data_IF_153126726924
#
_entry.id   IF_153126726924
#
_cell.length_a   1.000
_cell.length_b   1.000
_cell.length_c   1.000
_cell.angle_alpha   90.00
_cell.angle_beta   90.00
_cell.angle_gamma   90.00
#
_symmetry.space_group_name_H-M   'P 1'
#
loop_
_entity.id
_entity.type
_entity.pdbx_description
1 polymer ?
#
# COMPACT_ATOMS: atom_id res chain seq x y z
N UNK A 1 -2.01 55.39 -42.16
CA UNK A 1 -2.25 55.58 -40.84
C UNK A 1 -2.68 54.66 -39.40
N UNK A 2 -2.00 53.65 -39.49
CA UNK A 2 -2.48 52.94 -38.14
C UNK A 2 -1.87 53.48 -36.97
N UNK A 3 -2.43 53.67 -35.37
CA UNK A 3 -2.53 53.42 -34.55
C UNK A 3 -1.99 51.97 -33.60
N UNK A 4 -0.93 52.37 -32.71
CA UNK A 4 -0.40 51.23 -31.80
C UNK A 4 -1.09 50.73 -31.51
N UNK A 5 -1.26 49.52 -31.34
CA UNK A 5 -1.70 48.40 -29.75
C UNK A 5 -0.42 48.67 -28.81
N UNK A 6 -1.28 49.37 -27.99
CA UNK A 6 -0.71 49.17 -26.39
C UNK A 6 -0.28 47.71 -26.08
N UNK A 7 0.83 47.62 -24.92
CA UNK A 7 0.77 46.58 -24.07
C UNK A 7 -0.30 45.79 -23.01
N UNK A 8 -0.78 44.75 -23.09
CA UNK A 8 -1.50 43.97 -22.66
C UNK A 8 -0.99 43.70 -20.85
N UNK A 9 -1.93 43.77 -20.09
CA UNK A 9 -1.39 43.30 -18.75
C UNK A 9 -1.80 42.31 -18.79
N UNK A 10 -0.39 41.69 -18.32
CA UNK A 10 -0.65 40.61 -17.59
C UNK A 10 -1.15 40.16 -16.17
N UNK A 11 -2.40 39.55 -16.13
CA UNK A 11 -2.62 39.99 -14.89
C UNK A 11 -2.41 38.81 -13.81
N UNK A 12 -2.57 39.03 -13.17
CA UNK A 12 -1.40 38.58 -11.80
C UNK A 12 -2.51 37.00 -11.48
N UNK A 13 -1.70 36.11 -11.83
CA UNK A 13 -1.81 34.67 -10.99
C UNK A 13 -0.77 34.07 -9.95
N UNK A 14 -1.51 35.50 -8.86
CA UNK A 14 -1.10 35.56 -7.03
C UNK A 14 -2.20 35.55 -6.38
N UNK A 15 -3.04 34.37 -6.86
CA UNK A 15 -4.71 34.87 -5.18
C UNK A 15 -4.79 32.87 -5.74
N UNK A 16 -4.51 32.18 -5.28
CA UNK A 16 -4.75 31.11 -4.45
C UNK A 16 -4.23 29.92 -3.62
N UNK A 17 -2.93 30.59 -2.89
CA UNK A 17 -1.97 29.35 -2.79
C UNK A 17 -2.56 29.99 -0.85
N UNK A 18 -3.59 29.63 -0.27
CA UNK A 18 -4.51 29.22 1.35
C UNK A 18 -3.47 27.48 1.28
N UNK A 19 -2.11 27.69 1.64
CA UNK A 19 -1.45 26.40 2.10
C UNK A 19 -2.40 26.55 3.48
N UNK A 20 -3.03 24.92 3.74
CA UNK A 20 -3.90 24.43 4.60
C UNK A 20 -2.41 23.56 5.58
N UNK A 21 -1.56 24.57 6.62
CA UNK A 21 -1.02 23.95 7.07
C UNK A 21 -1.97 22.85 7.90
N UNK A 22 -1.18 21.45 7.35
CA UNK A 22 -2.02 20.42 7.87
C UNK A 22 -1.21 20.18 8.91
N UNK A 23 -1.76 20.87 10.34
CA UNK A 23 -0.89 20.39 11.40
C UNK A 23 -1.29 19.50 12.22
N UNK A 24 -0.91 18.65 12.22
CA UNK A 24 -1.39 17.19 13.24
C UNK A 24 -1.95 17.73 14.55
N UNK A 25 -3.50 17.27 14.97
CA UNK A 25 -4.13 18.17 15.98
C UNK A 25 -3.33 17.84 17.23
N UNK A 26 -3.45 18.48 18.13
CA UNK A 26 -2.77 18.49 19.51
C UNK A 26 -4.07 18.20 20.48
N UNK A 27 -4.82 16.62 20.01
CA UNK A 27 -5.86 16.05 20.99
C UNK A 27 -4.75 15.24 22.15
N UNK A 28 -4.76 15.41 23.52
CA UNK A 28 -4.06 14.98 23.93
C UNK A 28 -4.98 13.45 24.53
N UNK A 29 -5.80 13.11 24.12
CA UNK A 29 -7.15 12.00 23.89
C UNK A 29 -7.12 10.68 23.80
N UNK A 30 -6.31 10.02 23.02
CA UNK A 30 -5.86 8.60 22.70
C UNK A 30 -6.27 8.11 23.80
N UNK A 31 -7.46 7.46 24.38
CA UNK A 31 -7.81 6.11 25.13
C UNK A 31 -6.63 4.97 25.17
N UNK A 32 -6.13 4.23 25.60
CA UNK A 32 -4.77 3.37 25.58
C UNK A 32 -5.64 2.35 26.56
N UNK A 33 -5.96 0.73 26.22
CA UNK A 33 -6.00 -0.04 26.68
C UNK A 33 -5.26 -1.41 26.14
N UNK A 34 -5.04 -1.98 27.37
CA UNK A 34 -4.23 -3.23 27.17
C UNK A 34 -4.99 -4.25 27.38
N UNK A 35 -5.20 -5.21 26.28
CA UNK A 35 -6.16 -6.54 26.49
C UNK A 35 -5.57 -7.65 26.11
N UNK A 36 -4.42 -8.06 25.89
CA UNK A 36 -3.97 -8.98 26.01
C UNK A 36 -2.31 -9.36 26.45
N UNK A 37 -1.64 -10.02 26.72
CA UNK A 37 -0.01 -10.27 26.99
C UNK A 37 -0.25 -11.97 27.23
N UNK A 38 0.98 -11.89 26.25
CA UNK A 38 1.11 -13.13 26.09
C UNK A 38 2.70 -13.64 25.93
N UNK A 39 3.66 -15.07 26.14
CA UNK A 39 4.94 -15.06 25.81
C UNK A 39 4.88 -16.56 25.14
N UNK A 40 5.46 -16.96 23.93
CA UNK A 40 5.47 -18.25 23.68
C UNK A 40 7.04 -17.96 22.11
N UNK A 41 7.17 -19.11 22.15
CA UNK A 41 7.93 -19.12 21.21
C UNK A 41 9.64 -18.23 21.10
N UNK A 42 9.65 -17.72 22.21
CA UNK A 42 10.83 -17.06 22.13
C UNK A 42 10.02 -15.11 22.41
N UNK A 43 9.17 -15.03 22.20
CA UNK A 43 8.82 -13.98 22.10
C UNK A 43 7.70 -12.96 22.88
N UNK A 44 7.33 -12.16 23.74
CA UNK A 44 6.66 -11.39 24.49
C UNK A 44 5.60 -10.52 23.55
N UNK A 45 4.28 -10.81 23.60
CA UNK A 45 3.43 -10.00 22.53
C UNK A 45 2.60 -9.16 23.76
N UNK A 46 2.06 -7.86 23.52
CA UNK A 46 1.37 -7.41 24.11
C UNK A 46 0.29 -6.58 23.04
N UNK A 47 -1.33 -6.29 23.59
CA UNK A 47 -2.56 -5.94 22.15
C UNK A 47 -2.62 -4.77 23.19
N UNK A 48 -2.52 -3.65 22.40
CA UNK A 48 -2.62 -2.37 22.31
C UNK A 48 -4.13 -2.08 21.28
N UNK A 49 -5.45 -1.00 22.31
CA UNK A 49 -6.25 -0.28 21.14
C UNK A 49 -5.98 0.67 21.80
N UNK A 50 -6.53 1.38 21.21
CA UNK A 50 -6.81 3.06 20.97
C UNK A 50 -7.86 3.91 20.56
N UNK A 51 -8.08 4.16 21.58
CA UNK A 51 -9.50 5.35 20.34
C UNK A 51 -9.16 6.15 20.32
N UNK A 52 -9.13 6.33 18.92
CA UNK A 52 -8.94 7.83 18.35
C UNK A 52 -10.01 8.63 17.14
N UNK A 53 -9.49 9.83 16.98
CA UNK A 53 -10.62 10.53 16.10
C UNK A 53 -11.11 10.11 14.46
N UNK A 54 -12.04 10.22 14.24
CA UNK A 54 -12.03 9.60 12.51
C UNK A 54 -11.18 10.64 11.76
N UNK A 55 -12.20 11.41 11.96
CA UNK A 55 -11.53 12.66 11.08
C UNK A 55 -10.94 13.61 12.59
N UNK A 56 -9.16 13.69 12.02
CA UNK A 56 -8.40 14.28 12.80
C UNK A 56 -8.55 15.91 12.13
N UNK A 57 -9.09 16.59 11.91
CA UNK A 57 -8.45 17.64 10.74
C UNK A 57 -9.57 18.69 10.97
N UNK A 58 -11.06 18.14 11.71
CA UNK A 58 -12.23 18.86 12.38
C UNK A 58 -11.93 19.80 13.00
N UNK A 59 -12.63 21.13 13.53
CA UNK A 59 -12.28 21.50 14.92
C UNK A 59 -12.33 20.63 15.86
N UNK A 60 -11.32 20.66 16.97
CA UNK A 60 -10.81 19.85 17.87
C UNK A 60 -11.90 20.36 19.34
N UNK A 61 -12.74 20.81 18.75
CA UNK A 61 -14.11 21.03 19.81
C UNK A 61 -15.30 20.50 20.03
N UNK A 62 -15.48 19.43 19.00
CA UNK A 62 -16.73 19.11 18.73
C UNK A 62 -17.02 17.99 20.14
N UNK A 63 -17.57 17.76 20.95
CA UNK A 63 -17.39 16.75 22.37
C UNK A 63 -18.06 15.09 21.80
N UNK A 64 -19.26 15.62 20.32
CA UNK A 64 -19.48 14.57 19.54
C UNK A 64 -18.80 14.07 18.44
N UNK A 65 -17.28 14.12 18.24
CA UNK A 65 -16.69 13.77 17.12
C UNK A 65 -16.65 12.22 17.13
N UNK A 66 -17.31 11.39 16.28
CA UNK A 66 -16.85 10.30 16.50
C UNK A 66 -15.48 9.69 16.02
N UNK A 67 -15.47 8.89 16.62
CA UNK A 67 -14.34 8.13 16.91
C UNK A 67 -14.09 6.83 16.46
N UNK A 68 -12.77 5.91 16.24
CA UNK A 68 -12.61 4.81 15.63
C UNK A 68 -11.36 3.96 17.05
N UNK A 69 -11.55 2.75 16.52
CA UNK A 69 -10.76 1.73 17.46
C UNK A 69 -9.38 1.24 16.53
N UNK A 70 -8.05 2.02 16.75
CA UNK A 70 -6.96 1.33 16.20
C UNK A 70 -6.13 0.55 16.93
N UNK A 71 -5.87 -0.21 16.53
CA UNK A 71 -4.98 -1.94 16.94
C UNK A 71 -3.88 -1.71 17.20
N UNK A 72 -2.90 -2.15 17.74
CA UNK A 72 -1.16 -2.47 17.55
C UNK A 72 -0.59 -3.74 18.03
N UNK A 73 -0.22 -4.19 17.81
CA UNK A 73 0.60 -5.81 18.35
C UNK A 73 2.08 -5.35 18.56
N UNK A 74 2.84 -5.59 19.97
CA UNK A 74 3.82 -4.80 20.30
C UNK A 74 4.76 -6.37 20.53
N UNK A 75 6.06 -6.69 19.79
CA UNK A 75 6.88 -8.00 20.28
C UNK A 75 7.99 -7.53 20.44
N UNK A 76 8.60 -8.32 21.51
CA UNK A 76 9.45 -7.96 22.09
C UNK A 76 10.36 -9.46 22.30
N UNK A 77 11.96 -9.69 22.15
CA UNK A 77 11.86 -10.90 21.91
C UNK A 77 12.31 -11.23 23.82
N UNK A 78 12.04 -11.80 23.99
CA UNK A 78 12.27 -12.88 25.11
C UNK A 78 13.74 -13.27 25.41
N UNK A 79 14.70 -12.49 25.10
CA UNK A 79 16.08 -12.75 25.43
C UNK A 79 16.58 -11.76 26.61
N UNK A 80 15.44 -10.57 26.17
CA UNK A 80 15.53 -9.23 27.01
C UNK A 80 14.84 -9.57 28.42
N UNK A 81 15.41 -9.02 29.35
CA UNK A 81 14.71 -9.21 30.37
C UNK A 81 13.46 -8.11 30.48
N UNK A 82 12.76 -8.26 31.46
CA UNK A 82 11.57 -6.87 31.42
C UNK A 82 11.68 -5.69 31.34
N UNK A 83 12.84 -5.34 32.62
CA UNK A 83 13.39 -4.56 32.40
C UNK A 83 14.18 -3.57 31.32
N UNK A 84 14.64 -4.34 30.65
CA UNK A 84 16.08 -4.07 29.86
C UNK A 84 14.88 -3.82 28.26
N UNK A 85 13.38 -4.77 28.27
CA UNK A 85 12.57 -4.31 27.35
C UNK A 85 11.96 -3.03 27.00
N UNK A 86 11.61 -2.67 28.59
CA UNK A 86 11.34 -1.15 28.64
C UNK A 86 12.07 0.23 28.33
N UNK A 87 13.07 -0.14 28.13
CA UNK A 87 14.10 0.78 27.61
C UNK A 87 14.56 0.80 26.46
N UNK A 88 13.93 -0.66 25.82
CA UNK A 88 14.43 -0.32 24.08
C UNK A 88 13.70 0.75 23.42
N UNK A 89 14.15 1.28 22.14
CA UNK A 89 13.10 2.42 21.46
C UNK A 89 12.32 1.51 20.89
N UNK A 90 11.46 2.33 20.19
CA UNK A 90 10.16 1.66 19.46
C UNK A 90 10.67 1.42 17.96
N UNK A 91 9.78 0.77 17.40
CA UNK A 91 10.16 0.54 16.02
C UNK A 91 9.13 0.14 15.29
N UNK A 92 8.02 1.29 14.48
CA UNK A 92 6.46 0.93 14.20
C UNK A 92 7.06 0.55 12.72
N UNK A 93 6.21 -0.48 12.47
CA UNK A 93 6.15 -1.16 11.24
C UNK A 93 4.99 -0.50 10.16
N UNK A 94 5.21 -0.09 9.42
CA UNK A 94 4.00 0.38 8.62
C UNK A 94 4.32 -0.37 7.01
N UNK A 95 2.36 -1.54 7.32
CA UNK A 95 2.41 -2.21 6.36
C UNK A 95 2.17 -1.79 4.93
N UNK A 96 2.58 -2.72 3.68
CA UNK A 96 1.82 -2.11 2.39
C UNK A 96 0.36 -2.40 2.55
N UNK A 97 0.37 -1.91 1.27
CA UNK A 97 -1.27 -2.01 0.59
C UNK A 97 -1.65 -1.16 -0.21
N UNK A 98 -2.32 -0.15 0.05
CA UNK A 98 -3.25 0.18 1.14
C UNK A 98 -4.78 -0.72 1.92
N UNK A 99 -4.81 -0.99 3.18
CA UNK A 99 -5.90 -1.93 3.72
C UNK A 99 -4.53 -2.81 4.18
N UNK A 100 -3.28 -2.97 4.01
CA UNK A 100 -3.10 -4.31 4.52
C UNK A 100 -2.73 -4.09 6.31
N UNK A 101 -2.98 -5.20 6.71
CA UNK A 101 -3.06 -5.52 8.58
C UNK A 101 -1.44 -5.69 8.78
N UNK A 102 -0.86 -5.19 9.80
CA UNK A 102 0.38 -5.43 10.56
C UNK A 102 0.51 -7.22 10.38
N UNK A 103 1.39 -7.65 10.23
CA UNK A 103 1.58 -9.04 10.38
C UNK A 103 1.55 -9.42 11.47
N UNK A 104 0.95 -11.17 11.44
CA UNK A 104 0.75 -11.40 13.16
C UNK A 104 1.86 -12.48 13.10
N UNK A 105 3.46 -12.20 13.41
CA UNK A 105 4.44 -13.37 14.04
C UNK A 105 4.00 -14.73 14.81
N UNK A 106 4.54 -15.74 14.20
CA UNK A 106 4.11 -16.71 14.82
C UNK A 106 5.39 -17.18 15.75
N UNK A 107 6.75 -16.72 14.94
CA UNK A 107 7.90 -16.24 15.84
C UNK A 107 9.03 -15.40 15.07
N UNK A 108 9.71 -14.67 15.56
CA UNK A 108 10.61 -13.76 15.05
C UNK A 108 11.42 -14.09 14.10
N UNK A 109 11.61 -13.52 12.92
CA UNK A 109 11.88 -14.39 11.83
C UNK A 109 12.44 -13.07 10.73
N UNK A 110 14.02 -13.15 9.91
CA UNK A 110 14.18 -11.99 8.78
C UNK A 110 14.36 -10.87 9.71
N UNK A 111 13.92 -9.76 8.94
CA UNK A 111 14.01 -8.51 9.87
C UNK A 111 13.25 -8.44 10.85
N UNK A 112 12.18 -8.69 11.80
CA UNK A 112 11.78 -8.81 12.84
C UNK A 112 12.61 -9.53 13.93
N UNK A 113 13.35 -10.81 13.31
CA UNK A 113 14.23 -11.16 14.32
C UNK A 113 15.22 -9.81 14.53
N UNK A 114 15.95 -9.39 13.23
CA UNK A 114 16.95 -8.80 13.81
C UNK A 114 16.68 -7.46 14.45
N UNK A 115 15.44 -6.97 14.22
CA UNK A 115 15.33 -5.33 14.90
C UNK A 115 15.06 -6.02 16.46
N UNK A 116 14.15 -7.47 16.53
CA UNK A 116 14.04 -7.68 18.27
C UNK A 116 15.60 -7.36 18.73
N UNK A 117 16.31 -6.91 18.04
CA UNK A 117 17.80 -7.20 19.47
C UNK A 117 17.71 -6.29 19.47
N UNK A 118 17.57 -4.79 18.90
CA UNK A 118 17.69 -3.68 19.46
C UNK A 118 16.42 -2.41 19.70
N UNK A 119 14.74 -3.29 19.62
CA UNK A 119 13.63 -2.66 19.57
C UNK A 119 12.77 -3.43 20.29
N UNK A 120 11.48 -2.77 20.38
CA UNK A 120 10.35 -2.92 20.42
C UNK A 120 9.67 -2.91 19.63
N UNK A 121 9.04 -3.71 18.47
CA UNK A 121 8.34 -3.50 17.73
C UNK A 121 7.20 -3.58 17.71
N UNK A 122 6.20 -2.59 16.89
CA UNK A 122 5.44 -2.11 17.05
C UNK A 122 4.34 -2.37 15.29
N UNK A 123 3.32 -3.53 15.81
CA UNK A 123 2.95 -3.87 14.21
C UNK A 123 1.45 -3.44 14.17
N UNK A 124 1.43 -2.26 13.45
CA UNK A 124 0.13 -1.59 13.58
C UNK A 124 -0.95 -2.41 12.66
N UNK A 125 -1.85 -2.23 13.13
CA UNK A 125 -3.34 -2.20 11.79
C UNK A 125 -3.05 -0.95 11.66
N UNK A 126 -3.23 -0.67 10.39
CA UNK A 126 -3.22 0.90 10.15
C UNK A 126 -5.57 1.10 10.01
N UNK A 127 -6.00 2.36 10.40
CA UNK A 127 -7.47 2.54 10.69
C UNK A 127 -8.36 1.66 9.29
N UNK A 128 -9.33 1.10 9.71
CA UNK A 128 -9.93 0.00 8.39
C UNK A 128 -9.35 -1.20 8.08
N UNK A 129 -7.68 -1.78 8.79
CA UNK A 129 -7.54 -2.85 8.50
C UNK A 129 -8.00 -3.97 9.90
N UNK A 130 -7.60 -5.14 9.74
CA UNK A 130 -7.04 -5.99 11.21
C UNK A 130 -8.24 -5.92 11.71
N UNK A 131 -8.09 -5.58 13.08
CA UNK A 131 -9.03 -4.77 14.76
C UNK A 131 -8.82 -3.88 14.57
N UNK A 132 -8.73 -2.72 13.99
CA UNK A 132 -8.75 -1.41 13.52
C UNK A 132 -9.93 -0.99 12.94
N UNK A 133 -11.54 -1.02 13.50
CA UNK A 133 -12.44 -0.52 13.08
C UNK A 133 -12.53 -1.14 11.54
N UNK A 134 -12.54 -2.21 11.51
CA UNK A 134 -12.26 -3.44 10.09
C UNK A 134 -13.43 -2.82 9.06
N UNK A 135 -12.93 -1.75 8.12
CA UNK A 135 -14.14 -1.05 6.58
C UNK A 135 -13.93 -2.65 5.84
N UNK A 136 -14.90 -3.07 5.71
CA UNK A 136 -15.70 -4.64 4.98
C UNK A 136 -16.80 -4.30 4.22
N UNK A 137 -17.39 -5.60 4.01
CA UNK A 137 -18.44 -5.44 3.19
C UNK A 137 -19.77 -5.57 4.32
N UNK A 138 -19.05 -5.82 5.87
CA UNK A 138 -19.82 -6.34 6.66
C UNK A 138 -20.50 -4.37 7.50
N UNK A 139 -19.18 -3.91 7.51
CA UNK A 139 -19.12 -2.82 8.32
C UNK A 139 -19.20 -1.58 7.71
N UNK A 140 -19.32 -1.21 6.28
CA UNK A 140 -19.15 0.26 5.64
C UNK A 140 -20.74 -0.04 5.12
N UNK A 141 -21.68 -1.04 5.35
CA UNK A 141 -23.28 -0.67 5.06
C UNK A 141 -23.76 -0.20 6.36
N UNK A 142 -22.84 -0.03 7.32
CA UNK A 142 -23.52 0.39 8.53
C UNK A 142 -23.55 2.08 8.80
N UNK A 143 -22.46 2.06 7.98
CA UNK A 143 -22.97 3.82 7.50
C UNK A 143 -23.67 4.73 7.11
N UNK A 144 -24.64 4.01 6.32
CA UNK A 144 -25.66 4.41 5.54
C UNK A 144 -25.38 4.12 3.87
N UNK A 145 -25.82 5.24 3.31
CA UNK A 145 -25.86 5.47 1.55
C UNK A 145 -24.37 4.75 1.12
N UNK A 146 -24.26 4.87 -0.60
CA UNK A 146 -22.99 5.21 -0.71
C UNK A 146 -22.04 6.19 -0.49
N UNK A 147 -22.61 7.87 -0.07
CA UNK A 147 -22.05 8.85 -0.33
C UNK A 147 -21.64 8.56 1.29
N UNK A 148 -22.35 8.27 2.31
CA UNK A 148 -21.43 8.04 3.89
C UNK A 148 -20.97 7.19 3.97
N UNK A 149 -20.50 6.42 3.20
CA UNK A 149 -19.46 4.75 3.06
C UNK A 149 -18.45 6.37 2.48
N UNK A 150 -17.99 6.47 1.43
CA UNK A 150 -17.43 7.36 0.37
C UNK A 150 -17.04 8.54 1.81
N UNK A 151 -17.75 9.01 2.46
CA UNK A 151 -16.76 10.53 3.50
C UNK A 151 -16.70 9.46 4.25
N UNK A 152 -16.93 8.55 5.23
CA UNK A 152 -16.30 7.88 5.90
C UNK A 152 -14.83 7.68 5.45
N UNK A 153 -14.47 6.60 4.26
CA UNK A 153 -13.25 6.24 3.48
C UNK A 153 -12.29 7.43 3.60
N UNK A 154 -12.57 8.86 3.26
CA UNK A 154 -11.78 9.42 3.06
C UNK A 154 -10.77 10.11 4.24
N UNK A 155 -11.03 9.29 5.21
CA UNK A 155 -10.81 9.60 6.47
C UNK A 155 -9.31 7.90 6.91
N UNK A 156 -9.12 7.47 5.51
CA UNK A 156 -8.45 6.22 5.62
C UNK A 156 -7.21 6.09 4.92
N UNK A 157 -6.65 7.53 4.54
CA UNK A 157 -5.56 7.76 3.91
C UNK A 157 -4.01 7.99 4.83
N UNK A 158 -3.08 8.69 4.21
CA UNK A 158 -1.80 7.97 4.76
C UNK A 158 -1.91 9.59 5.73
N UNK A 159 -2.49 10.45 5.44
CA UNK A 159 -2.71 12.04 6.70
C UNK A 159 -3.19 11.19 7.62
N UNK A 160 -4.23 10.29 7.56
CA UNK A 160 -5.15 10.29 9.05
C UNK A 160 -4.46 8.89 9.33
N UNK A 161 -3.46 8.04 9.16
CA UNK A 161 -2.75 7.04 9.28
C UNK A 161 -1.35 7.24 10.29
N UNK A 162 -1.03 8.59 9.61
CA UNK A 162 -0.01 9.43 10.62
C UNK A 162 -0.74 10.38 11.83
N UNK A 163 -1.32 11.03 11.59
CA UNK A 163 -2.28 11.50 12.92
C UNK A 163 -2.45 10.16 13.79
N UNK A 164 -2.81 8.98 13.45
CA UNK A 164 -3.15 8.25 14.70
C UNK A 164 -1.72 7.78 15.39
N UNK A 165 -0.92 7.54 14.75
CA UNK A 165 0.71 6.75 14.47
C UNK A 165 1.41 8.22 15.88
N UNK A 166 0.68 9.41 15.74
CA UNK A 166 0.97 10.46 16.48
C UNK A 166 0.74 10.32 18.13
N UNK A 167 -0.67 9.97 17.62
CA UNK A 167 -1.43 9.96 19.07
C UNK A 167 -1.14 8.49 19.65
N UNK A 168 -0.84 7.55 19.28
CA UNK A 168 -0.38 6.46 19.72
C UNK A 168 1.11 6.39 19.79
N UNK A 169 1.78 7.47 19.52
CA UNK A 169 3.16 7.38 20.39
C UNK A 169 2.92 8.13 21.67
N UNK A 170 2.26 8.91 21.50
CA UNK A 170 2.08 10.00 22.84
C UNK A 170 1.76 9.16 24.12
N UNK A 171 0.38 7.81 23.52
CA UNK A 171 -0.03 7.43 24.67
C UNK A 171 0.43 6.38 24.90
N UNK A 172 1.81 6.10 23.94
CA UNK A 172 2.71 4.83 24.90
C UNK A 172 3.86 5.70 25.82
N UNK A 173 3.29 7.01 25.50
CA UNK A 173 5.15 7.79 26.49
C UNK A 173 6.18 7.63 25.77
N UNK A 174 6.43 7.72 24.13
CA UNK A 174 7.07 7.31 23.66
C UNK A 174 7.66 9.14 22.99
N UNK A 175 9.29 8.82 23.12
CA UNK A 175 9.87 9.83 22.41
C UNK A 175 10.04 9.88 20.48
N UNK A 176 10.96 10.31 19.93
CA UNK A 176 10.82 10.23 18.89
C UNK A 176 10.98 8.90 18.57
N UNK A 177 10.76 8.15 17.30
CA UNK A 177 10.42 6.70 17.35
C UNK A 177 11.25 6.41 15.87
N UNK A 178 11.48 4.86 15.72
CA UNK A 178 11.97 4.73 14.41
C UNK A 178 10.76 4.02 13.59
N UNK A 179 10.56 4.38 12.19
CA UNK A 179 9.32 4.04 11.11
C UNK A 179 10.43 2.89 10.62
N UNK A 180 9.82 1.81 10.00
CA UNK A 180 10.29 0.82 9.00
C UNK A 180 8.54 0.63 7.82
N UNK A 181 8.97 1.40 6.92
CA UNK A 181 7.97 1.05 5.72
C UNK A 181 7.87 0.41 4.57
N UNK A 182 7.16 -0.43 4.41
CA UNK A 182 7.05 -1.47 3.08
C UNK A 182 6.40 -0.89 2.38
N UNK A 183 6.23 -0.82 0.62
CA UNK A 183 5.72 -0.12 0.19
C UNK A 183 4.38 1.26 0.24
N UNK A 184 2.86 0.94 0.29
CA UNK A 184 2.87 2.01 0.83
C UNK A 184 2.54 2.71 2.20
N UNK A 185 3.27 1.79 3.03
CA UNK A 185 3.85 1.93 4.40
C UNK A 185 4.68 3.22 3.93
N UNK A 186 5.95 3.16 2.60
CA UNK A 186 6.80 3.73 2.78
C UNK A 186 6.06 5.23 2.11
N UNK A 187 5.57 4.93 1.59
CA UNK A 187 4.26 6.29 0.86
C UNK A 187 3.58 7.26 2.59
N UNK A 188 2.98 6.37 3.73
CA UNK A 188 3.01 6.72 5.08
C UNK A 188 4.25 7.53 5.92
N UNK A 189 5.19 6.78 5.45
CA UNK A 189 6.46 7.60 6.25
C UNK A 189 6.90 8.50 5.43
N UNK A 190 7.19 8.95 4.40
CA UNK A 190 7.19 10.25 2.75
C UNK A 190 6.18 11.36 3.64
N UNK A 191 5.01 11.11 4.22
CA UNK A 191 3.74 11.79 4.42
C UNK A 191 4.44 12.20 6.49
N UNK A 192 4.67 10.95 7.11
CA UNK A 192 5.19 11.49 8.13
C UNK A 192 5.93 12.27 8.12
N UNK A 193 7.21 12.71 7.68
CA UNK A 193 7.87 13.17 7.40
C UNK A 193 7.86 14.68 7.33
N UNK A 194 6.43 14.75 6.10
CA UNK A 194 5.99 16.34 5.75
C UNK A 194 5.13 16.78 7.27
N UNK A 195 4.33 16.10 7.60
CA UNK A 195 3.91 16.74 8.65
C UNK A 195 3.86 16.27 9.76
N UNK A 196 5.25 15.27 10.37
CA UNK A 196 5.36 15.38 11.92
C UNK A 196 6.36 14.67 11.77
N UNK A 197 7.39 15.39 11.73
CA UNK A 197 8.54 14.94 11.48
C UNK A 197 9.44 15.18 12.99
N UNK A 198 8.99 15.69 13.82
CA UNK A 198 9.69 15.48 15.16
C UNK A 198 9.10 14.56 15.86
N UNK A 199 8.16 13.60 15.44
CA UNK A 199 7.68 12.26 16.19
C UNK A 199 8.94 11.12 15.60
N UNK A 200 9.89 11.65 14.86
CA UNK A 200 10.90 10.45 14.27
C UNK A 200 12.34 10.49 14.60
N UNK A 201 12.64 9.46 14.94
CA UNK A 201 14.03 9.48 14.87
C UNK A 201 14.50 8.84 13.79
N UNK A 202 14.62 7.99 12.86
CA UNK A 202 14.68 7.47 11.99
C UNK A 202 13.83 6.74 10.89
N UNK A 203 13.95 7.00 9.11
CA UNK A 203 13.19 6.49 8.36
C UNK A 203 13.98 5.27 8.05
N UNK A 204 13.06 3.80 7.85
CA UNK A 204 13.85 3.03 6.93
C UNK A 204 12.51 2.76 5.96
N UNK A 205 12.67 2.85 4.66
CA UNK A 205 11.70 2.33 3.43
C UNK A 205 12.25 1.26 3.02
N UNK A 206 11.29 0.45 2.04
CA UNK A 206 11.57 -0.83 1.40
C UNK A 206 10.19 -0.81 -0.01
N UNK A 207 11.14 -0.58 -1.10
CA UNK A 207 9.99 -0.57 -2.34
C UNK A 207 8.97 0.09 -1.97
N UNK A 208 8.96 1.26 -1.40
CA UNK A 208 8.16 2.24 -0.92
C UNK A 208 8.67 4.43 -1.07
N UNK A 209 8.87 4.64 -2.39
CA UNK A 209 9.11 6.09 -2.51
C UNK A 209 7.82 6.29 -3.51
N UNK A 210 7.04 6.77 -3.00
CA UNK A 210 6.05 6.97 -3.79
C UNK A 210 6.50 8.68 -4.61
N UNK A 211 5.94 9.04 -6.21
CA UNK A 211 6.41 10.34 -6.64
C UNK A 211 5.55 11.29 -5.54
N UNK A 212 6.42 12.26 -5.30
CA UNK A 212 5.92 13.78 -4.78
C UNK A 212 4.42 14.65 -5.37
N UNK A 213 5.06 14.48 -6.50
CA UNK A 213 3.82 14.96 -7.37
C UNK A 213 3.59 14.52 -8.85
N UNK A 214 2.55 14.77 -9.39
CA UNK A 214 1.93 14.46 -10.67
C UNK A 214 0.63 13.57 -10.13
N UNK A 215 0.00 12.72 -11.45
CA UNK A 215 -1.27 12.13 -11.10
C UNK A 215 -1.14 10.79 -11.12
N UNK A 216 -1.82 9.66 -10.85
CA UNK A 216 -1.94 8.32 -10.89
C UNK A 216 -1.65 8.20 -12.43
N UNK A 217 -1.78 8.72 -13.23
CA UNK A 217 -1.91 8.45 -14.26
C UNK A 217 -0.37 8.19 -14.99
N UNK A 218 0.17 8.84 -14.13
CA UNK A 218 2.12 9.55 -14.76
C UNK A 218 2.79 8.07 -13.66
N UNK A 219 2.05 7.75 -12.47
CA UNK A 219 2.41 6.15 -11.99
C UNK A 219 2.34 4.79 -13.32
N UNK A 220 1.34 4.60 -13.44
CA UNK A 220 0.50 4.18 -14.21
C UNK A 220 1.33 3.72 -15.55
N UNK A 221 1.29 4.63 -16.66
CA UNK A 221 2.38 4.87 -17.58
C UNK A 221 3.81 3.93 -17.25
N UNK A 222 4.34 4.19 -16.08
CA UNK A 222 5.65 3.68 -15.67
C UNK A 222 5.53 2.07 -15.73
N UNK A 223 4.55 1.90 -14.48
CA UNK A 223 4.27 0.63 -13.84
C UNK A 223 3.94 -0.48 -14.97
N UNK A 224 3.09 0.22 -15.82
CA UNK A 224 2.99 -1.03 -17.16
C UNK A 224 3.75 -1.19 -18.15
N UNK A 225 4.62 -0.57 -18.23
CA UNK A 225 6.16 -0.91 -18.86
C UNK A 225 6.60 -1.82 -18.37
N UNK A 226 7.16 -1.26 -16.75
CA UNK A 226 7.47 -2.61 -15.69
C UNK A 226 7.06 -3.66 -15.98
N UNK A 227 6.00 -3.90 -15.59
CA UNK A 227 4.74 -5.13 -15.84
C UNK A 227 4.84 -5.58 -17.63
N UNK A 228 4.85 -5.00 -18.39
CA UNK A 228 5.37 -5.76 -19.65
C UNK A 228 6.64 -6.09 -19.58
N UNK A 229 7.33 -5.98 -19.34
CA UNK A 229 9.21 -6.31 -19.29
C UNK A 229 9.17 -7.38 -18.31
N UNK A 230 8.34 -7.62 -16.97
CA UNK A 230 8.54 -8.37 -16.19
C UNK A 230 7.67 -9.67 -16.58
N UNK A 231 6.50 -9.53 -17.86
CA UNK A 231 6.18 -10.58 -18.49
C UNK A 231 6.86 -11.46 -19.08
N UNK A 232 7.80 -10.55 -20.09
CA UNK A 232 8.63 -11.14 -21.10
C UNK A 232 9.93 -11.81 -20.46
N UNK A 233 10.06 -11.69 -19.06
CA UNK A 233 11.35 -11.88 -18.38
C UNK A 233 10.79 -13.68 -17.94
N UNK A 234 9.44 -13.46 -17.68
CA UNK A 234 9.04 -14.54 -16.99
C UNK A 234 8.63 -15.64 -18.23
N UNK A 235 8.44 -15.10 -19.19
CA UNK A 235 7.97 -16.17 -20.00
C UNK A 235 9.11 -16.68 -20.82
N UNK A 236 10.48 -16.10 -20.46
CA UNK A 236 11.59 -15.79 -20.64
C UNK A 236 12.16 -17.79 -20.28
N UNK A 237 12.02 -17.90 -19.16
CA UNK A 237 12.38 -18.53 -17.87
C UNK A 237 11.27 -19.59 -18.23
N UNK A 238 10.02 -19.69 -18.24
CA UNK A 238 9.24 -20.81 -18.64
C UNK A 238 8.46 -20.53 -19.95
N UNK A 239 9.02 -20.77 -20.89
CA UNK A 239 8.37 -20.24 -22.14
C UNK A 239 7.38 -20.96 -22.22
N UNK A 240 6.90 -22.79 -21.70
CA UNK A 240 6.13 -23.31 -21.84
C UNK A 240 4.84 -22.81 -21.57
N UNK A 241 4.78 -22.29 -19.90
CA UNK A 241 3.30 -21.05 -19.40
C UNK A 241 2.75 -20.48 -20.85
N UNK A 242 3.50 -19.63 -21.59
CA UNK A 242 2.67 -18.87 -22.33
C UNK A 242 1.92 -19.65 -23.15
N UNK A 243 2.10 -20.96 -23.05
CA UNK A 243 0.90 -22.00 -24.18
C UNK A 243 -0.19 -22.15 -23.18
N UNK A 244 0.26 -22.55 -22.02
CA UNK A 244 -0.62 -22.67 -20.84
C UNK A 244 -1.51 -21.50 -20.41
N UNK A 245 -0.61 -20.00 -20.41
CA UNK A 245 -1.78 -19.64 -20.58
C UNK A 245 -2.80 -18.55 -21.75
N UNK A 246 -2.68 -18.91 -22.97
CA UNK A 246 -3.40 -19.02 -24.23
C UNK A 246 -4.32 -19.76 -23.84
N UNK A 247 -3.55 -21.00 -23.70
CA UNK A 247 -5.19 -22.54 -23.51
C UNK A 247 -5.89 -22.04 -22.46
N UNK A 248 -5.54 -21.22 -21.01
CA UNK A 248 -6.34 -20.84 -20.53
C UNK A 248 -7.31 -19.82 -20.76
N UNK A 249 -6.77 -18.73 -21.39
CA UNK A 249 -7.66 -17.68 -22.24
C UNK A 249 -8.60 -18.25 -23.13
N UNK A 250 -8.26 -18.83 -24.10
CA UNK A 250 -9.24 -19.83 -24.91
C UNK A 250 -10.01 -20.45 -24.33
N UNK A 251 -9.73 -21.32 -23.36
CA UNK A 251 -10.75 -21.54 -22.38
C UNK A 251 -12.02 -20.66 -21.72
N UNK A 252 -11.52 -19.92 -21.37
CA UNK A 252 -12.18 -18.63 -20.96
C UNK A 252 -13.43 -18.05 -21.67
N UNK A 253 -12.50 -17.77 -22.64
CA UNK A 253 -13.50 -17.51 -23.52
C UNK A 253 -14.40 -17.79 -24.23
N UNK A 254 -14.94 -19.45 -24.12
CA UNK A 254 -15.64 -20.30 -24.94
C UNK A 254 -16.43 -20.36 -23.36
N UNK A 255 -15.88 -20.55 -22.52
CA UNK A 255 -16.47 -21.84 -21.32
C UNK A 255 -17.09 -20.76 -19.96
N UNK A 256 -17.47 -20.84 -19.69
CA UNK A 256 -17.76 -19.68 -18.05
C UNK A 256 -17.55 -20.69 -16.87
N UNK A 257 -16.66 -20.26 -16.80
CA UNK A 257 -15.79 -20.92 -15.71
C UNK A 257 -16.29 -20.09 -14.12
N UNK A 258 -16.58 -20.60 -13.58
CA UNK A 258 -16.85 -20.35 -11.97
C UNK A 258 -15.91 -20.32 -10.82
N UNK A 259 -15.56 -19.52 -10.37
CA UNK A 259 -14.79 -20.03 -8.84
C UNK A 259 -15.16 -20.20 -7.84
N UNK A 260 -14.42 -21.24 -6.89
CA UNK A 260 -15.39 -21.81 -5.94
C UNK A 260 -16.05 -20.66 -4.60
N UNK A 261 -15.72 -19.36 -4.55
CA UNK A 261 -16.59 -18.65 -4.34
C UNK A 261 -17.91 -17.89 -5.34
N UNK A 262 -18.32 -18.68 -6.28
CA UNK A 262 -19.38 -18.37 -6.92
C UNK A 262 -19.35 -17.20 -8.14
N UNK A 263 -17.84 -16.84 -8.11
CA UNK A 263 -17.83 -15.22 -9.05
C UNK A 263 -17.31 -15.94 -10.17
N UNK A 264 -17.80 -15.51 -11.34
CA UNK A 264 -17.16 -16.29 -12.67
C UNK A 264 -15.60 -15.20 -12.97
N UNK A 265 -14.83 -16.14 -13.34
CA UNK A 265 -13.10 -16.35 -13.43
C UNK A 265 -13.51 -15.55 -15.27
N UNK A 266 -13.13 -14.58 -15.09
CA UNK A 266 -13.12 -13.72 -16.93
C UNK A 266 -11.48 -13.93 -16.79
N UNK A 267 -11.42 -13.36 -18.70
CA UNK A 267 -9.90 -13.35 -18.86
C UNK A 267 -8.92 -11.83 -17.83
N UNK A 268 -10.10 -11.24 -17.91
CA UNK A 268 -9.42 -9.48 -17.16
C UNK A 268 -9.40 -10.38 -15.81
N UNK A 269 -10.02 -10.93 -14.89
CA UNK A 269 -9.47 -11.47 -13.67
C UNK A 269 -8.43 -12.54 -13.78
N UNK A 270 -7.94 -13.17 -14.88
CA UNK A 270 -7.39 -14.40 -14.66
C UNK A 270 -6.00 -13.15 -15.14
N UNK A 271 -5.98 -12.15 -15.81
CA UNK A 271 -4.81 -11.39 -15.88
C UNK A 271 -4.39 -10.89 -14.31
N UNK A 272 -5.16 -11.39 -13.27
CA UNK A 272 -4.71 -10.66 -12.30
C UNK A 272 -3.71 -11.39 -10.99
N UNK A 273 -3.82 -12.68 -11.85
CA UNK A 273 -2.82 -13.51 -11.20
C UNK A 273 -1.52 -12.90 -11.38
N UNK A 274 -0.84 -11.95 -12.51
CA UNK A 274 0.47 -11.22 -12.60
C UNK A 274 0.57 -10.42 -11.47
N UNK A 275 0.14 -10.40 -10.18
CA UNK A 275 0.53 -10.44 -8.73
C UNK A 275 1.72 -11.19 -8.42
N UNK A 276 1.54 -12.36 -8.79
CA UNK A 276 2.60 -13.49 -8.51
C UNK A 276 4.31 -13.02 -9.15
N UNK A 277 4.19 -11.44 -10.16
CA UNK A 277 5.82 -11.23 -11.21
C UNK A 277 6.08 -10.24 -10.07
N UNK A 278 5.78 -9.22 -9.14
CA UNK A 278 6.13 -8.36 -8.32
C UNK A 278 7.16 -9.18 -7.32
N UNK A 279 7.32 -10.25 -6.75
CA UNK A 279 8.44 -11.19 -6.11
C UNK A 279 9.45 -11.94 -6.63
N UNK A 280 10.16 -11.93 -6.09
CA UNK A 280 11.56 -13.18 -6.85
C UNK A 280 10.67 -14.53 -6.25
N UNK A 281 10.29 -14.44 -5.62
CA UNK A 281 10.23 -15.99 -4.99
C UNK A 281 8.38 -16.34 -5.48
N UNK A 282 7.91 -15.58 -5.32
CA UNK A 282 6.20 -15.75 -5.90
C UNK A 282 6.48 -15.94 -7.81
N UNK A 283 7.31 -15.77 -8.46
CA UNK A 283 7.23 -16.08 -9.73
C UNK A 283 7.22 -17.39 -10.01
N UNK A 284 7.91 -18.33 -9.30
CA UNK A 284 8.25 -19.75 -9.50
C UNK A 284 6.91 -20.44 -9.05
N UNK A 285 6.12 -19.68 -7.88
CA UNK A 285 4.66 -19.84 -7.54
C UNK A 285 3.53 -19.53 -8.69
N UNK A 286 3.93 -18.69 -9.19
CA UNK A 286 2.67 -18.90 -10.49
C UNK A 286 3.30 -20.00 -11.87
N UNK A 287 4.28 -20.39 -11.72
CA UNK A 287 4.76 -21.23 -12.73
C UNK A 287 4.19 -22.98 -12.08
N UNK A 288 4.33 -23.20 -11.15
CA UNK A 288 3.65 -24.28 -10.04
C UNK A 288 1.84 -24.32 -10.28
N UNK A 289 1.36 -22.84 -10.16
CA UNK A 289 0.31 -22.94 -10.16
C UNK A 289 -0.11 -22.85 -11.57
N UNK A 290 -0.02 -22.46 -12.91
CA UNK A 290 -0.04 -23.26 -14.25
C UNK A 290 -0.09 -24.60 -14.57
N UNK A 291 1.19 -24.98 -13.76
CA UNK A 291 1.44 -26.84 -13.97
C UNK A 291 -0.12 -27.55 -13.63
N UNK A 292 -1.23 -26.63 -12.23
CA UNK A 292 -2.06 -27.58 -12.38
C UNK A 292 -3.57 -27.01 -12.95
N UNK A 293 -3.32 -26.67 -13.36
CA UNK A 293 -4.56 -25.10 -14.87
C UNK A 293 -5.60 -26.73 -15.23
N UNK A 294 -5.15 -27.84 -16.00
CA UNK A 294 -5.79 -28.63 -16.60
C UNK A 294 -5.75 -29.93 -16.31
N UNK A 295 -7.10 -30.62 -15.85
CA UNK A 295 -6.88 -31.90 -16.03
C UNK A 295 -7.86 -32.25 -16.87
N UNK A 296 -7.76 -33.77 -17.11
CA UNK A 296 -8.42 -34.48 -18.66
C UNK A 296 -9.40 -35.19 -18.23
N UNK A 297 -10.22 -34.81 -18.85
CA UNK A 297 -11.83 -35.68 -18.85
C UNK A 297 -12.75 -36.09 -20.33
N UNK A 298 -13.51 -37.38 -19.75
CA UNK A 298 -13.86 -37.62 -21.50
C UNK A 298 -14.36 -36.35 -22.04
N UNK A 299 -15.08 -35.57 -22.01
CA UNK A 299 -15.67 -34.38 -22.35
C UNK A 299 -14.67 -33.66 -22.72
N UNK A 300 -13.12 -33.81 -23.05
CA UNK A 300 -12.02 -32.61 -23.11
C UNK A 300 -11.49 -31.91 -21.74
N UNK A 301 -10.67 -31.74 -22.08
CA UNK A 301 -9.82 -30.82 -21.02
C UNK A 301 -10.52 -29.55 -20.50
N UNK A 302 -10.18 -29.47 -18.99
CA UNK A 302 -11.33 -28.34 -17.70
C UNK A 302 -10.33 -27.47 -16.81
N UNK A 303 -10.43 -26.96 -16.88
CA UNK A 303 -9.38 -26.49 -15.75
C UNK A 303 -10.24 -26.65 -14.20
N UNK A 304 -9.22 -26.97 -13.47
CA UNK A 304 -8.91 -28.25 -12.56
C UNK A 304 -9.04 -27.07 -11.15
N UNK A 305 -9.86 -28.12 -10.35
CA UNK A 305 -10.82 -27.41 -9.15
C UNK A 305 -9.42 -26.80 -8.49
N UNK A 306 -8.33 -27.49 -8.43
CA UNK A 306 -7.00 -27.22 -7.73
C UNK A 306 -6.73 -26.05 -8.11
N UNK A 307 -6.97 -25.65 -9.32
CA UNK A 307 -6.09 -24.61 -9.69
C UNK A 307 -7.37 -23.37 -9.37
N UNK A 308 -8.64 -23.26 -10.02
CA UNK A 308 -9.10 -22.56 -9.49
C UNK A 308 -9.48 -22.17 -8.06
N UNK A 309 -9.63 -23.04 -6.63
CA UNK A 309 -8.91 -22.29 -5.77
C UNK A 309 -7.70 -21.89 -4.98
N UNK A 310 -6.53 -22.23 -6.23
CA UNK A 310 -5.72 -21.41 -6.18
C UNK A 310 -5.94 -19.84 -6.51
N UNK A 311 -6.43 -19.72 -7.65
CA UNK A 311 -6.77 -18.44 -8.11
C UNK A 311 -6.94 -17.70 -7.55
N UNK A 312 -8.50 -18.17 -6.58
CA UNK A 312 -9.35 -17.14 -6.13
C UNK A 312 -8.55 -16.51 -5.19
N UNK A 313 -7.79 -16.14 -4.12
CA UNK A 313 -7.03 -15.43 -3.29
C UNK A 313 -6.36 -14.50 -4.19
N UNK A 314 -5.87 -14.88 -5.40
CA UNK A 314 -5.19 -13.67 -6.09
C UNK A 314 -6.36 -12.41 -6.96
N UNK A 315 -7.23 -12.69 -7.40
CA UNK A 315 -8.58 -12.49 -8.19
C UNK A 315 -9.54 -11.79 -6.73
N UNK A 316 -9.65 -12.49 -5.96
CA UNK A 316 -10.93 -11.68 -5.17
C UNK A 316 -10.38 -10.60 -3.99
N UNK A 317 -10.83 -9.78 -3.47
CA UNK A 317 -10.50 -8.69 -2.82
C UNK A 317 -11.55 -9.10 -1.06
N UNK A 318 -12.16 -10.10 -1.21
CA UNK A 318 -13.23 -10.41 -0.30
C UNK A 318 -12.63 -9.78 1.43
N UNK A 319 -10.95 -10.46 1.44
CA UNK A 319 -10.25 -10.41 2.89
C UNK A 319 -9.53 -8.77 3.24
N UNK A 320 -9.63 -7.93 1.95
CA UNK A 320 -9.24 -6.26 1.90
C UNK A 320 -9.61 -5.85 0.60
N UNK A 321 -11.54 -5.66 0.84
CA UNK A 321 -11.55 -4.49 -0.34
C UNK A 321 -11.12 -2.95 0.25
N UNK A 322 -10.69 -2.61 0.85
CA UNK A 322 -10.11 -1.45 1.42
C UNK A 322 -9.28 -1.46 -0.04
N UNK A 323 -8.00 -2.10 -0.53
CA UNK A 323 -7.05 -2.21 -1.07
C UNK A 323 -8.04 -1.83 -2.46
N UNK A 324 -9.03 -2.07 -2.92
CA UNK A 324 -9.79 -1.74 -4.10
C UNK A 324 -10.39 -0.48 -4.36
N UNK A 325 -11.10 -0.06 -3.23
CA UNK A 325 -11.50 1.37 -2.65
C UNK A 325 -10.58 2.19 -2.77
N UNK A 326 -9.32 1.98 -2.06
CA UNK A 326 -8.65 3.45 -1.89
C UNK A 326 -7.27 2.76 -2.58
N UNK A 327 -7.30 1.98 -3.40
CA UNK A 327 -5.35 1.82 -4.39
C UNK A 327 -5.15 3.14 -5.15
N UNK A 328 -5.77 4.19 -5.54
CA UNK A 328 -5.50 4.99 -6.40
C UNK A 328 -5.68 6.45 -5.64
N UNK A 329 -6.42 6.25 -4.70
CA UNK A 329 -6.25 7.76 -3.48
C UNK A 329 -4.97 8.14 -2.98
N UNK A 330 -4.23 6.48 -3.43
CA UNK A 330 -3.14 6.98 -2.33
C UNK A 330 -1.50 7.69 -3.32
N UNK A 331 -2.27 8.38 -4.53
CA UNK A 331 -1.88 9.05 -5.32
C UNK A 331 -2.63 10.69 -5.59
N UNK A 332 -3.57 10.87 -4.94
CA UNK A 332 -4.57 11.45 -5.00
C UNK A 332 -4.14 13.17 -4.68
N UNK A 333 -4.23 13.72 -5.03
CA UNK A 333 -3.54 14.92 -4.33
C UNK A 333 -4.18 16.55 -5.50
N UNK A 334 -5.44 17.19 -4.43
CA UNK A 334 -6.45 17.71 -5.20
C UNK A 334 -6.89 17.78 -6.33
N UNK A 335 -6.68 16.46 -6.98
CA UNK A 335 -7.56 16.36 -8.08
C UNK A 335 -8.31 14.96 -8.01
N UNK A 336 -9.06 14.07 -9.32
CA UNK A 336 -9.41 12.92 -9.08
C UNK A 336 -8.67 12.30 -9.58
N UNK A 337 -8.79 11.09 -9.61
CA UNK A 337 -8.19 9.77 -9.92
C UNK A 337 -8.69 9.40 -11.20
N UNK A 338 -10.47 8.87 -11.43
CA UNK A 338 -10.88 9.05 -12.49
C UNK A 338 -10.55 7.56 -13.18
N UNK A 339 -10.61 6.63 -12.26
CA UNK A 339 -10.01 5.41 -12.91
C UNK A 339 -8.81 5.61 -13.80
N UNK A 340 -7.63 6.00 -13.46
CA UNK A 340 -6.59 6.48 -13.88
C UNK A 340 -6.15 5.21 -14.50
N UNK A 341 -5.96 3.71 -14.19
CA UNK A 341 -5.31 2.58 -14.30
C UNK A 341 -6.41 2.51 -15.53
N UNK A 342 -7.27 2.23 -15.71
CA UNK A 342 -8.10 2.05 -16.30
C UNK A 342 -7.98 2.80 -18.21
N UNK A 343 -8.23 3.73 -17.84
CA UNK A 343 -7.32 5.38 -18.80
C UNK A 343 -6.01 4.34 -19.46
N UNK A 344 -5.33 4.21 -18.78
CA UNK A 344 -3.90 4.09 -19.25
C UNK A 344 -4.12 3.00 -20.25
N UNK A 345 -4.27 1.76 -19.70
CA UNK A 345 -4.52 0.68 -20.27
C UNK A 345 -4.99 0.77 -21.83
N UNK A 346 -5.61 2.06 -22.12
CA UNK A 346 -5.70 1.89 -23.58
C UNK A 346 -4.63 2.30 -24.70
N UNK A 347 -3.60 3.15 -23.22
CA UNK A 347 -2.43 3.39 -24.26
C UNK A 347 -1.30 1.94 -24.50
N UNK A 348 -1.66 0.90 -23.79
CA UNK A 348 -0.74 -0.74 -23.78
C UNK A 348 -2.15 -1.76 -24.21
N UNK A 349 -2.16 -1.72 -25.43
CA UNK A 349 -3.21 -2.77 -25.76
C UNK A 349 -2.94 -4.17 -25.81
N UNK A 350 -1.20 -4.66 -25.40
CA UNK A 350 -1.27 -5.79 -25.13
C UNK A 350 -1.53 -6.73 -23.46
N UNK A 351 -2.37 -5.55 -22.75
CA UNK A 351 -2.81 -5.95 -21.61
C UNK A 351 -4.37 -6.27 -22.10
N UNK A 352 -4.62 -5.87 -22.96
CA UNK A 352 -6.78 -6.05 -23.13
C UNK A 352 -6.86 -7.80 -22.92
N UNK A 353 -7.85 -7.84 -22.87
CA UNK A 353 -8.23 -9.13 -22.61
C UNK A 353 -8.47 -9.52 -23.69
N UNK A 354 -8.57 -9.25 -24.73
CA UNK A 354 -9.20 -9.32 -26.47
C UNK A 354 -7.77 -9.47 -27.33
N UNK A 355 -6.43 -9.11 -26.70
CA UNK A 355 -5.35 -9.14 -27.51
C UNK A 355 -4.65 -10.85 -27.72
N UNK A 356 -4.40 -10.88 -28.80
CA UNK A 356 -3.73 -12.21 -29.62
C UNK A 356 -3.36 -13.09 -28.12
N UNK A 357 -2.06 -12.28 -27.85
CA UNK A 357 -1.76 -12.95 -26.62
C UNK A 357 -1.45 -11.98 -25.58
N UNK A 358 -2.37 -12.23 -24.83
CA UNK A 358 -2.69 -11.30 -23.27
C UNK A 358 -1.35 -11.10 -22.43
N UNK A 359 -0.73 -10.43 -22.19
CA UNK A 359 -0.33 -10.17 -20.91
C UNK A 359 -0.91 -9.68 -19.66
N UNK A 360 -0.29 -10.51 -18.06
CA UNK A 360 -0.52 -10.75 -16.82
C UNK A 360 -0.53 -9.41 -16.61
N UNK A 361 -1.55 -8.80 -15.75
CA UNK A 361 -1.64 -7.38 -14.88
C UNK A 361 -0.91 -7.43 -13.52
N UNK A 362 -0.21 -6.13 -13.53
CA UNK A 362 0.24 -5.91 -12.28
C UNK A 362 -0.96 -5.45 -11.19
N UNK A 363 -0.68 -4.62 -10.55
CA UNK A 363 -1.31 -3.78 -8.91
C UNK A 363 -2.63 -2.72 -9.47
N UNK A 364 -3.19 -2.82 -10.35
CA UNK A 364 -4.12 -2.05 -10.97
C UNK A 364 -5.25 -2.41 -10.93
N UNK A 365 -6.22 -1.67 -10.39
CA UNK A 365 -7.63 -1.40 -10.08
C UNK A 365 -8.48 -1.14 -10.89
N UNK A 366 -9.10 -1.86 -11.33
CA UNK A 366 -10.59 -0.79 -12.60
C UNK A 366 -12.02 -1.45 -12.37
N UNK A 367 -12.87 -0.46 -12.89
CA UNK A 367 -14.10 0.00 -12.54
C UNK A 367 -15.25 -1.61 -12.69
N UNK A 368 -14.22 -2.84 -13.61
CA UNK A 368 -15.14 -4.08 -14.07
C UNK A 368 -15.10 -4.72 -12.81
N UNK A 369 -13.96 -4.79 -11.88
CA UNK A 369 -13.57 -5.55 -11.16
C UNK A 369 -14.70 -5.47 -9.20
N UNK A 370 -15.33 -4.45 -9.84
CA UNK A 370 -16.70 -4.03 -8.80
C UNK A 370 -18.04 -4.32 -9.01
N UNK A 371 -17.70 -4.86 -10.58
CA UNK A 371 -18.92 -5.76 -10.98
C UNK A 371 -19.10 -7.07 -10.87
N UNK A 372 -17.91 -7.84 -11.06
CA UNK A 372 -17.32 -8.87 -10.85
C UNK A 372 -16.41 -9.38 -9.95
N UNK A 373 -16.12 -8.93 -8.95
CA UNK A 373 -15.86 -9.61 -7.44
C UNK A 373 -17.08 -9.26 -6.26
N UNK A 374 -17.55 -10.57 -5.95
CA UNK A 374 -19.04 -9.97 -4.88
C UNK A 374 -18.48 -9.40 -3.56
N UNK A 375 -17.60 -9.42 -3.10
CA UNK A 375 -17.07 -8.79 -2.06
C UNK A 375 -17.08 -7.57 -2.16
N UNK A 376 -17.00 -6.93 -3.38
CA UNK A 376 -16.30 -5.52 -4.44
C UNK A 376 -17.99 -4.82 -5.04
N UNK A 377 -19.03 -5.66 -5.06
CA UNK A 377 -20.03 -5.25 -6.04
C UNK A 377 -20.95 -4.52 -5.01
N UNK A 378 -21.22 -4.64 -3.55
CA UNK A 378 -22.08 -3.48 -3.04
C UNK A 378 -21.67 -2.40 -2.45
N UNK A 379 -19.97 -2.11 -3.08
CA UNK A 379 -19.03 -0.50 -2.86
C UNK A 379 -18.94 -0.23 -4.09
N UNK A 380 -19.73 -1.01 -5.46
CA UNK A 380 -19.52 -0.02 -6.68
C UNK A 380 -19.61 1.35 -6.64
N UNK A 381 -20.46 1.79 -6.00
CA UNK A 381 -21.08 3.23 -6.08
C UNK A 381 -20.57 3.77 -4.82
N UNK A 382 -20.18 3.58 -3.88
CA UNK A 382 -18.75 3.91 -3.34
C UNK A 382 -17.09 4.41 -3.96
N UNK A 383 -16.97 3.35 -4.91
CA UNK A 383 -15.55 3.21 -5.62
C UNK A 383 -15.78 4.46 -6.93
N UNK A 384 -16.75 4.46 -7.33
CA UNK A 384 -17.24 5.74 -8.02
C UNK A 384 -17.60 7.03 -7.77
N UNK A 385 -18.13 7.47 -6.51
CA UNK A 385 -17.71 8.44 -5.67
C UNK A 385 -16.41 8.75 -5.02
N UNK A 386 -15.03 8.08 -4.70
CA UNK A 386 -13.85 8.31 -4.33
C UNK A 386 -13.16 8.56 -6.02
N UNK A 387 -13.28 7.32 -6.83
CA UNK A 387 -12.96 8.39 -7.84
C UNK A 387 -12.77 9.42 -8.18
N UNK A 388 -14.15 10.05 -8.30
CA UNK A 388 -14.23 11.27 -8.45
C UNK A 388 -14.47 12.25 -8.11
N UNK A 389 -13.66 12.15 -6.44
CA UNK A 389 -13.23 13.24 -5.79
C UNK A 389 -12.58 13.71 -6.40
N UNK A 390 -12.12 15.43 -6.40
CA UNK A 390 -10.90 16.62 -6.63
C UNK A 390 -10.47 16.80 -5.81
N UNK A 391 -11.13 17.26 -4.47
CA UNK A 391 -10.92 18.02 -3.44
C UNK A 391 -9.69 17.00 -2.47
N UNK A 392 -9.25 16.13 -2.72
CA UNK A 392 -7.85 15.18 -1.96
C UNK A 392 -7.15 16.35 -1.37
N UNK A 393 -7.11 16.09 -0.07
CA UNK A 393 -6.26 16.85 0.43
C UNK A 393 -4.18 16.69 -0.08
N UNK A 394 -3.41 17.21 0.55
CA UNK A 394 -2.08 16.94 -0.06
C UNK A 394 -1.50 15.68 1.20
N UNK A 395 -1.01 14.66 0.40
CA UNK A 395 -0.03 13.79 0.99
C UNK A 395 1.61 14.14 1.55
N UNK A 396 2.31 15.37 0.89
CA UNK A 396 3.49 15.61 1.30
C UNK A 396 3.54 17.61 0.97
N UNK A 397 4.23 17.44 1.77
CA UNK A 397 5.06 18.86 1.88
C UNK A 397 6.31 19.03 1.20
N UNK A 398 6.54 19.20 0.08
CA UNK A 398 7.78 19.34 -0.89
C UNK A 398 8.94 19.87 -0.31
N UNK A 399 8.05 21.31 0.30
CA UNK A 399 9.28 22.67 0.91
C UNK A 399 9.67 21.43 2.43
N UNK A 400 8.72 20.91 3.28
CA UNK A 400 8.82 20.64 4.69
C UNK A 400 10.48 19.15 4.73
N UNK A 401 10.11 18.61 2.96
CA UNK A 401 10.69 17.02 2.81
C UNK A 401 12.31 18.04 1.94
N UNK A 402 12.17 19.02 1.11
CA UNK A 402 13.38 19.62 1.12
C UNK A 402 14.28 19.77 2.24
N UNK A 403 13.47 20.54 2.98
CA UNK A 403 14.49 20.63 4.59
C UNK A 403 14.33 19.51 5.51
N UNK A 404 13.56 18.25 4.86
CA UNK A 404 14.17 17.34 6.29
C UNK A 404 15.72 17.10 6.86
N UNK A 405 15.43 17.18 7.84
CA UNK A 405 16.39 16.68 8.97
C UNK A 405 16.63 15.32 9.98
N UNK A 406 15.13 14.64 9.26
CA UNK A 406 15.45 13.06 9.76
C UNK A 406 16.30 12.32 9.08
N UNK A 407 16.77 11.87 9.63
CA UNK A 407 17.61 10.67 8.83
C UNK A 407 16.73 9.21 8.36
N UNK A 408 16.74 9.18 6.77
CA UNK A 408 16.04 8.55 6.32
C UNK A 408 17.01 7.74 5.20
N UNK A 409 16.68 6.32 5.71
CA UNK A 409 17.05 5.55 3.73
C UNK A 409 16.34 4.38 3.37
N UNK A 410 16.34 4.09 2.11
CA UNK A 410 15.40 3.49 1.20
C UNK A 410 15.89 2.21 0.47
N UNK A 411 15.88 1.47 0.80
CA UNK A 411 15.91 0.54 -0.68
C UNK A 411 14.80 0.41 -2.11
N UNK A 412 15.37 0.70 -3.16
CA UNK A 412 15.21 1.08 -4.20
C UNK A 412 15.51 -0.40 -5.44
N UNK A 413 13.88 -0.74 -5.51
CA UNK A 413 14.53 -1.87 -6.06
C UNK A 413 14.39 -1.87 -7.96
N UNK A 414 15.17 -1.91 -8.64
CA UNK A 414 15.80 -1.49 -10.30
C UNK A 414 14.62 -2.31 -10.83
N UNK A 415 13.93 -3.18 -10.74
CA UNK A 415 12.75 -3.93 -11.33
C UNK A 415 11.75 -3.92 -11.10
N UNK A 416 11.56 -3.36 -9.93
CA UNK A 416 10.14 -3.10 -9.18
C UNK A 416 8.88 -2.82 -10.30
N UNK A 417 7.80 -3.52 -9.79
CA UNK A 417 6.89 -3.41 -11.00
C UNK A 417 5.73 -2.55 -10.36
N UNK A 418 5.60 -2.05 -9.23
CA UNK A 418 4.90 -1.26 -8.74
C UNK A 418 5.07 -0.23 -8.12
N UNK A 419 6.23 0.26 -7.38
CA UNK A 419 6.84 1.40 -6.89
C UNK A 419 8.01 1.60 -7.98
N UNK A 420 7.99 2.41 -9.17
CA UNK A 420 9.13 2.52 -10.06
C UNK A 420 9.99 3.28 -9.79
N UNK A 421 11.43 2.37 -9.88
CA UNK A 421 12.75 3.20 -9.75
C UNK A 421 13.31 4.51 -9.98
N UNK A 422 11.89 4.92 -11.46
CA UNK A 422 12.76 6.66 -11.57
C UNK A 422 12.25 6.83 -10.71
N UNK A 423 11.01 7.01 -10.75
CA UNK A 423 9.97 7.73 -9.92
C UNK A 423 10.71 8.36 -8.50
N UNK A 424 11.36 6.81 -8.15
CA UNK A 424 11.42 6.47 -6.34
C UNK A 424 12.81 7.15 -6.59
N UNK A 425 13.59 7.39 -7.11
CA UNK A 425 14.88 8.43 -7.57
C UNK A 425 14.50 9.26 -7.57
N UNK A 426 13.82 10.39 -8.43
CA UNK A 426 13.10 11.60 -8.43
C UNK A 426 12.47 12.07 -6.65
N UNK A 427 11.92 10.84 -5.87
CA UNK A 427 11.60 11.49 -4.74
C UNK A 427 12.87 11.49 -4.06
N UNK A 428 13.44 10.63 -4.08
CA UNK A 428 15.24 10.14 -3.13
C UNK A 428 15.55 11.34 -3.29
N UNK A 429 15.58 12.48 -3.89
CA UNK A 429 16.70 13.63 -4.97
C UNK A 429 15.83 14.48 -3.91
N UNK A 430 14.70 14.90 -4.53
CA UNK A 430 13.93 15.90 -3.35
C UNK A 430 13.85 15.64 -1.93
N UNK A 431 13.87 15.01 -1.45
CA UNK A 431 14.11 14.76 0.38
C UNK A 431 15.21 14.43 0.65
N UNK A 432 15.38 15.37 1.52
CA UNK A 432 16.98 15.97 2.53
C UNK A 432 17.19 14.71 3.60
N UNK A 433 18.11 13.86 3.41
CA UNK A 433 19.18 13.16 4.20
C UNK A 433 18.03 11.85 3.91
N UNK A 434 17.54 11.67 3.30
CA UNK A 434 17.08 10.47 2.30
C UNK A 434 18.41 9.56 1.35
N UNK A 435 18.80 8.45 1.91
CA UNK A 435 19.95 7.52 1.59
C UNK A 435 19.31 6.84 0.14
N UNK A 436 19.43 6.79 -1.19
CA UNK A 436 18.47 5.42 -1.62
C UNK A 436 19.92 4.24 -2.12
N UNK A 437 19.04 2.89 -1.31
CA UNK A 437 19.86 1.95 -1.87
C UNK A 437 19.02 1.34 -3.64
N UNK A 438 20.04 1.46 -4.06
CA UNK A 438 19.72 0.86 -5.47
C UNK A 438 20.19 -0.84 -5.59
N UNK A 439 19.12 -1.49 -5.97
CA UNK A 439 19.37 -2.89 -6.31
C UNK A 439 18.57 -3.36 -7.30
N UNK A 440 19.43 -4.63 -7.87
CA UNK A 440 18.99 -5.62 -9.16
C UNK A 440 18.65 -6.96 -8.22
N UNK A 441 19.24 -7.45 -7.14
CA UNK A 441 19.06 -8.21 -6.21
C UNK A 441 17.96 -8.64 -5.92
N UNK A 442 16.65 -8.02 -5.99
CA UNK A 442 15.41 -8.11 -5.24
C UNK A 442 14.36 -7.66 -6.01
N UNK A 443 12.82 -7.72 -6.01
CA UNK A 443 11.57 -7.11 -6.35
C UNK A 443 11.00 -6.86 -5.18
N UNK A 444 9.83 -5.95 -5.87
CA UNK A 444 8.90 -5.26 -4.95
C UNK A 444 9.18 -5.75 -3.84
N UNK A 445 9.10 -7.09 -2.97
CA UNK A 445 9.07 -7.97 -1.66
C UNK A 445 10.23 -8.27 -1.18
N UNK A 446 11.23 -8.09 -2.01
CA UNK A 446 12.77 -8.16 -1.17
C UNK A 446 12.81 -8.30 0.35
N UNK A 447 12.00 -7.92 0.79
CA UNK A 447 11.91 -7.83 2.36
C UNK A 447 11.27 -9.35 3.13
N UNK A 448 10.41 -10.05 2.41
CA UNK A 448 10.24 -11.40 2.44
C UNK A 448 11.61 -12.23 1.92
N UNK A 449 12.13 -12.35 0.74
CA UNK A 449 13.26 -12.82 0.48
C UNK A 449 14.70 -12.62 1.31
N UNK A 450 15.23 -11.69 1.55
CA UNK A 450 16.81 -11.40 2.81
C UNK A 450 15.93 -9.75 3.37
N UNK A 451 15.06 -9.98 4.57
CA UNK A 451 14.81 -8.77 5.44
C UNK A 451 15.46 -8.48 6.24
N UNK A 452 16.53 -9.93 6.88
CA UNK A 452 17.30 -9.72 7.94
C UNK A 452 18.61 -8.78 7.10
N UNK A 453 19.02 -8.74 6.06
CA UNK A 453 19.97 -7.98 5.28
C UNK A 453 19.75 -6.69 5.09
N UNK A 454 18.06 -6.91 4.24
CA UNK A 454 17.54 -5.46 3.88
C UNK A 454 17.47 -4.47 5.20
N UNK A 455 16.73 -4.83 6.22
CA UNK A 455 16.93 -4.34 7.60
C UNK A 455 18.32 -3.70 7.76
N UNK A 456 19.13 -4.52 8.15
CA UNK A 456 20.51 -4.17 8.57
C UNK A 456 21.21 -3.47 7.64
N UNK A 457 20.65 -3.25 6.41
CA UNK A 457 21.60 -2.46 5.72
C UNK A 457 20.79 -0.84 5.69
N UNK A 458 19.49 -0.40 5.61
CA UNK A 458 18.97 0.71 5.95
C UNK A 458 19.48 0.89 7.15
N UNK A 459 19.25 0.32 8.37
CA UNK A 459 19.52 0.92 9.79
C UNK A 459 21.12 1.26 9.78
N UNK A 460 21.98 1.00 9.47
CA UNK A 460 23.61 0.70 8.75
C UNK A 460 23.68 2.45 8.71
N UNK A 461 22.65 2.24 7.06
CA UNK A 461 23.15 3.77 6.49
C UNK A 461 21.78 4.72 7.81
N UNK A 462 21.32 5.06 8.07
CA UNK A 462 20.67 6.28 8.80
C UNK A 462 21.57 6.02 10.11
N UNK A 463 22.41 5.42 10.45
CA UNK A 463 23.16 5.26 11.52
C UNK A 463 24.78 5.76 11.36
N UNK A 464 25.22 5.76 9.89
CA UNK A 464 26.57 6.56 9.26
C UNK A 464 25.98 7.76 9.46
N UNK A 465 25.05 8.73 8.86
CA UNK A 465 24.70 9.86 8.79
C UNK A 465 24.63 10.51 10.45
N UNK A 466 24.35 9.77 11.53
CA UNK A 466 24.56 10.48 12.60
C UNK A 466 25.88 10.88 13.23
N UNK A 467 27.20 10.25 12.94
CA UNK A 467 28.38 10.26 13.01
C UNK A 467 29.59 11.43 12.57
#
# INVERSE_FOLDING_TARGET
MEPAAGPGRVADLAAHSAVHTTTVPRTDRAVHTVRGRHEFRGMRTTEHYFTVPLDHFSSAEDPGAETITVFAREYVSAEHTETAAKQLPWLVYLQGGPGGRGNRFMSLGGWSKAAAKDFRILMLDQRGTGLSSPADRNTLPLRGGAEAQARYLEHFRADSIVADAELIRRALGSGPWTIYGQSYGGFIALTYLSFAPEGLREVLITGGLAPLEGTAERVYRETFKRVAARNAEYFGWYPEDRETVDRIVRHLRTIEEVLPGGERLTVERFQMVGSFLGGNTRVDGLHNLLEDAFVDTPRGPRLSDTFLEQVRPHVSRATNPLYALMHESIYAQGSATDWAAWRVLREFPEFSPDAPQILLTGEMIYPWYFDQDNALRPLKEVAELLAAKTDWNPLYDPAQLAANIVPAAAAVYTNDIYVERGLSLETAAAVRKLQPWETADFHHDGIADDGEAIFGRLLGMVRSVRN
#
